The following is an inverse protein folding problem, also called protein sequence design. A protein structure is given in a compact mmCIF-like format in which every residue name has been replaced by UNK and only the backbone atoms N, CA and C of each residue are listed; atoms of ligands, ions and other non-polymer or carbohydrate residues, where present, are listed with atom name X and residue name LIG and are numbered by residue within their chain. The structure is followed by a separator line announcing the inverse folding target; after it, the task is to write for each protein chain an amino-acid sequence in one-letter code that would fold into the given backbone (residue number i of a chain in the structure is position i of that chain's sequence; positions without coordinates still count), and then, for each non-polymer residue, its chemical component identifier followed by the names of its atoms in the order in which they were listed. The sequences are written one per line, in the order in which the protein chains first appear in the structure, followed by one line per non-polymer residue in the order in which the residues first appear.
data_IF_520210549056
#
_entry.id   IF_520210549056
#
_cell.length_a   1.000
_cell.length_b   1.000
_cell.length_c   1.000
_cell.angle_alpha   90.00
_cell.angle_beta   90.00
_cell.angle_gamma   90.00
#
_symmetry.space_group_name_H-M   'P 1'
#
loop_
_entity.id
_entity.type
_entity.pdbx_description
1 polymer ?
#
# COMPACT_ATOMS: atom_id res chain seq x y z
N UNK A 1 7.66 10.58 -18.12
CA UNK A 1 6.39 9.97 -18.90
C UNK A 1 5.53 9.35 -18.16
N UNK A 2 6.76 8.74 -16.73
CA UNK A 2 6.35 7.76 -15.80
C UNK A 2 5.27 8.80 -14.47
N UNK A 3 6.15 10.39 -14.38
CA UNK A 3 5.42 11.16 -13.43
C UNK A 3 4.69 11.78 -13.58
N UNK A 4 3.42 11.71 -14.85
CA UNK A 4 2.85 12.25 -15.34
C UNK A 4 0.85 11.48 -14.56
N UNK A 5 0.09 12.20 -14.33
CA UNK A 5 -1.28 11.66 -14.27
C UNK A 5 -1.57 10.34 -15.02
N UNK A 6 -1.36 10.38 -15.85
CA UNK A 6 -1.31 9.14 -16.96
C UNK A 6 -0.12 7.89 -16.52
N UNK A 7 0.77 8.46 -16.19
CA UNK A 7 1.66 7.26 -15.33
C UNK A 7 1.14 6.97 -13.98
N UNK A 8 0.43 7.73 -13.41
CA UNK A 8 0.04 7.34 -11.72
C UNK A 8 -0.96 6.37 -12.12
N UNK A 9 -1.85 6.57 -12.97
CA UNK A 9 -3.12 6.01 -13.67
C UNK A 9 -2.53 4.80 -13.68
N UNK A 10 -1.76 4.34 -14.83
CA UNK A 10 -1.09 2.81 -15.26
C UNK A 10 -0.48 1.76 -14.45
N UNK A 11 0.01 2.85 -12.95
CA UNK A 11 0.60 1.87 -11.67
C UNK A 11 -0.63 1.12 -11.18
N UNK A 12 -1.69 2.09 -10.83
CA UNK A 12 -2.78 2.25 -9.35
C UNK A 12 -3.93 1.09 -10.56
N UNK A 13 -3.82 1.40 -11.91
CA UNK A 13 -4.78 0.50 -12.30
C UNK A 13 -4.47 -0.88 -12.45
N UNK A 14 -2.70 -1.23 -12.59
CA UNK A 14 -2.54 -2.39 -12.47
C UNK A 14 -2.64 -3.57 -11.16
N UNK A 15 -2.35 -2.27 -9.91
CA UNK A 15 -2.76 -2.44 -8.70
C UNK A 15 -4.37 -2.99 -8.60
N UNK A 16 -5.30 -2.37 -9.33
CA UNK A 16 -6.76 -2.83 -9.35
C UNK A 16 -7.16 -4.33 -10.03
N UNK A 17 -6.26 -4.52 -10.88
CA UNK A 17 -5.94 -5.29 -12.17
C UNK A 17 -5.62 -6.76 -11.09
N UNK A 18 -4.06 -6.45 -10.64
CA UNK A 18 -4.17 -7.53 -9.28
C UNK A 18 -4.82 -8.11 -8.34
N UNK A 19 -6.21 -6.88 -7.86
CA UNK A 19 -6.78 -7.31 -7.10
C UNK A 19 -6.26 -6.75 -5.56
N UNK A 20 -5.39 -6.25 -5.54
CA UNK A 20 -4.38 -5.42 -4.48
C UNK A 20 -5.22 -4.02 -3.95
N UNK A 21 -6.27 -3.66 -4.54
CA UNK A 21 -6.89 -2.45 -4.48
C UNK A 21 -8.13 -2.58 -4.86
N UNK A 22 -9.12 -1.58 -4.45
CA UNK A 22 -10.65 -1.77 -4.80
C UNK A 22 -10.74 -0.48 -5.70
N UNK A 23 -11.62 -0.25 -6.52
CA UNK A 23 -11.93 0.77 -7.54
C UNK A 23 -12.00 2.04 -6.67
N UNK A 24 -12.26 2.21 -5.88
CA UNK A 24 -12.81 3.08 -4.72
C UNK A 24 -11.32 3.80 -4.15
N UNK A 25 -10.60 2.50 -3.72
CA UNK A 25 -8.98 2.62 -3.09
C UNK A 25 -8.21 3.31 -4.52
N UNK A 26 -8.49 2.68 -5.07
CA UNK A 26 -7.69 3.16 -6.59
C UNK A 26 -8.20 4.64 -6.74
N UNK A 27 -9.69 5.45 -7.29
CA UNK A 27 -9.92 6.78 -7.56
C UNK A 27 -9.06 7.46 -5.79
N UNK A 28 -9.33 7.27 -4.76
CA UNK A 28 -8.89 7.90 -3.69
C UNK A 28 -7.13 7.99 -3.85
N UNK A 29 -6.36 7.46 -4.23
CA UNK A 29 -4.93 7.16 -4.40
C UNK A 29 -4.56 8.07 -5.49
N UNK A 30 -5.44 7.94 -6.76
CA UNK A 30 -5.43 8.61 -7.72
C UNK A 30 -5.21 10.77 -7.48
N UNK A 31 -6.05 10.88 -6.43
CA UNK A 31 -6.36 12.08 -5.99
C UNK A 31 -5.02 12.42 -5.11
N UNK A 32 -5.11 11.85 -4.26
CA UNK A 32 -4.08 11.90 -2.97
C UNK A 32 -2.54 11.22 -3.03
N UNK A 33 -2.05 10.42 -3.80
CA UNK A 33 -0.25 9.89 -3.89
C UNK A 33 -0.07 10.42 -4.35
N UNK A 34 1.47 10.61 -3.97
CA UNK A 34 2.70 11.26 -5.17
C UNK A 34 3.41 10.32 -5.72
N UNK A 35 3.43 11.02 -6.98
CA UNK A 35 4.13 9.53 -8.22
C UNK A 35 5.27 8.90 -7.67
N UNK A 36 6.01 9.30 -6.51
CA UNK A 36 7.46 8.72 -5.81
C UNK A 36 6.72 7.41 -4.93
N UNK A 37 6.28 7.63 -4.37
CA UNK A 37 5.31 6.69 -3.41
C UNK A 37 4.77 5.19 -4.04
N UNK A 38 3.54 5.70 -4.96
CA UNK A 38 3.45 4.94 -5.82
C UNK A 38 4.48 4.09 -6.97
N UNK A 39 5.12 4.40 -7.25
CA UNK A 39 6.62 3.94 -7.93
C UNK A 39 7.17 3.17 -6.90
N UNK A 40 7.26 3.87 -5.54
CA UNK A 40 7.74 2.70 -4.72
C UNK A 40 7.06 1.44 -4.48
N UNK A 41 5.77 1.55 -4.22
CA UNK A 41 4.76 0.53 -4.05
C UNK A 41 4.50 -0.14 -5.81
N UNK A 42 4.48 0.22 -6.67
CA UNK A 42 4.29 -0.62 -7.99
C UNK A 42 5.75 -1.55 -7.98
N UNK A 43 6.73 -1.09 -7.50
CA UNK A 43 7.82 -1.91 -8.04
C UNK A 43 8.78 -2.92 -6.36
N UNK A 44 7.45 -3.05 -5.84
CA UNK A 44 7.64 -3.49 -4.32
C UNK A 44 9.18 -3.27 -3.18
N UNK A 45 9.27 -1.82 -4.03
CA UNK A 45 10.37 -1.20 -3.02
C UNK A 45 10.16 -0.88 -1.65
N UNK A 46 11.11 -0.83 -0.71
CA UNK A 46 11.11 -0.44 0.80
C UNK A 46 10.81 0.81 0.79
N UNK A 47 9.67 1.61 1.45
CA UNK A 47 9.18 2.62 1.31
C UNK A 47 10.19 3.58 2.33
N UNK A 48 11.22 4.82 1.58
CA UNK A 48 12.53 5.77 2.65
C UNK A 48 11.41 6.34 3.72
N UNK A 49 11.88 6.77 5.08
CA UNK A 49 11.64 7.11 5.97
C UNK A 49 10.84 8.42 5.59
N UNK A 50 11.09 9.70 5.09
CA UNK A 50 10.51 10.69 4.16
C UNK A 50 9.02 10.22 3.82
N UNK A 51 8.60 9.24 2.85
CA UNK A 51 7.70 8.56 1.89
C UNK A 51 6.68 7.49 2.67
N UNK A 52 6.95 7.01 3.85
CA UNK A 52 6.53 6.40 4.89
C UNK A 52 5.17 7.21 5.71
N UNK A 53 5.51 8.29 6.23
CA UNK A 53 4.67 9.57 7.10
C UNK A 53 3.33 9.62 5.74
N UNK A 54 3.63 10.00 5.40
CA UNK A 54 2.57 10.45 4.09
C UNK A 54 1.56 9.16 3.07
N UNK A 55 2.78 8.33 3.17
CA UNK A 55 1.96 6.59 2.54
C UNK A 55 1.23 6.43 3.64
N UNK A 56 1.57 6.53 5.22
CA UNK A 56 0.13 5.91 6.48
C UNK A 56 -1.21 6.67 6.41
N UNK A 57 -0.67 7.97 6.30
CA UNK A 57 -1.61 9.22 6.48
C UNK A 57 -2.72 8.77 5.16
N UNK A 58 -1.83 8.13 3.88
CA UNK A 58 -2.88 8.47 2.49
C UNK A 58 -3.42 7.25 2.68
N UNK A 59 -3.06 5.91 3.05
CA UNK A 59 -3.42 4.47 3.57
C UNK A 59 -4.43 4.50 4.54
N UNK A 60 -4.56 5.36 5.87
CA UNK A 60 -5.75 5.94 6.30
C UNK A 60 -6.81 6.67 5.75
N UNK A 61 -6.66 7.82 4.93
CA UNK A 61 -7.79 8.83 4.06
C UNK A 61 -7.89 7.25 3.09
N UNK A 62 -7.86 6.77 2.79
CA UNK A 62 -8.38 6.15 1.07
C UNK A 62 -8.14 4.69 1.80
N UNK A 63 -8.20 4.33 2.81
CA UNK A 63 -8.63 3.11 3.44
C UNK A 63 -8.32 1.42 3.03
N UNK A 64 -6.89 2.02 2.82
CA UNK A 64 -5.99 0.51 2.27
C UNK A 64 -5.72 -0.54 3.82
N UNK A 65 -5.76 0.44 4.54
CA UNK A 65 -5.71 -0.50 5.82
C UNK A 65 -6.06 -1.97 6.20
N UNK A 66 -7.43 -1.71 5.60
CA UNK A 66 -8.15 -3.40 5.74
C UNK A 66 -7.65 -4.28 4.77
N UNK A 67 -7.13 -3.43 3.75
CA UNK A 67 -6.14 -4.45 2.45
C UNK A 67 -5.31 -5.30 2.76
N UNK A 68 -4.16 -6.18 3.39
CA UNK A 68 -3.77 -6.81 3.13
C UNK A 68 -1.81 -6.09 3.17
N UNK A 69 -1.91 -5.01 2.75
CA UNK A 69 -0.66 -4.67 3.13
C UNK A 69 0.50 -4.37 4.01
N UNK A 70 -0.37 -4.68 5.55
CA UNK A 70 0.54 -5.15 6.84
C UNK A 70 -0.10 -6.57 6.82
N UNK A 71 0.31 -7.34 6.46
CA UNK A 71 -0.07 -8.88 6.59
C UNK A 71 -0.48 -9.04 8.45
N UNK A 72 -1.31 -8.90 9.05
CA UNK A 72 -1.55 -9.98 10.35
C UNK A 72 -0.77 -11.20 9.90
N UNK A 73 0.30 -10.76 10.23
CA UNK A 73 1.35 -11.98 10.76
C UNK A 73 0.72 -12.08 12.08
N UNK A 74 0.04 -12.77 12.59
CA UNK A 74 -0.58 -13.16 13.52
C UNK A 74 0.66 -13.62 14.23
N UNK A 75 1.05 -12.61 15.33
CA UNK A 75 1.18 -12.79 16.36
C UNK A 75 0.57 -13.56 17.42
N UNK A 76 0.07 -14.78 16.96
CA UNK A 76 -0.38 -16.25 17.48
C UNK A 76 0.81 -16.89 18.18
N UNK A 77 1.21 -16.00 19.59
CA UNK A 77 2.32 -16.33 20.12
C UNK A 77 2.28 -17.50 20.77
N UNK A 78 3.13 -18.37 19.83
CA UNK A 78 3.14 -19.67 20.63
C UNK A 78 4.47 -19.57 21.46
N UNK A 79 3.56 -19.45 22.58
CA UNK A 79 4.09 -19.30 24.28
C UNK A 79 3.06 -20.68 25.20
N UNK A 80 3.18 -21.80 24.16
CA UNK A 80 2.95 -23.17 25.22
C UNK A 80 3.63 -23.78 24.46
N UNK A 81 5.09 -24.55 24.91
CA UNK A 81 5.09 -25.77 25.87
C UNK A 81 5.90 -25.86 26.83
N UNK A 82 6.16 -24.86 27.71
CA UNK A 82 7.03 -25.43 28.80
C UNK A 82 6.92 -26.34 30.10
N UNK A 83 7.45 -27.77 29.27
CA UNK A 83 7.35 -29.17 29.63
C UNK A 83 8.18 -28.95 30.79
N UNK A 84 7.37 -29.10 32.15
CA UNK A 84 7.97 -29.59 33.60
C UNK A 84 8.35 -30.82 33.51
#
# INVERSE_FOLDING_TARGET
MLSSDAGRAMIIEGMTEDGELTADQAECMLDNSGFETLSTLATGAELGPELLTPFFEMAVLCDLDETSIFGDEDWSEDLDDADV
#
